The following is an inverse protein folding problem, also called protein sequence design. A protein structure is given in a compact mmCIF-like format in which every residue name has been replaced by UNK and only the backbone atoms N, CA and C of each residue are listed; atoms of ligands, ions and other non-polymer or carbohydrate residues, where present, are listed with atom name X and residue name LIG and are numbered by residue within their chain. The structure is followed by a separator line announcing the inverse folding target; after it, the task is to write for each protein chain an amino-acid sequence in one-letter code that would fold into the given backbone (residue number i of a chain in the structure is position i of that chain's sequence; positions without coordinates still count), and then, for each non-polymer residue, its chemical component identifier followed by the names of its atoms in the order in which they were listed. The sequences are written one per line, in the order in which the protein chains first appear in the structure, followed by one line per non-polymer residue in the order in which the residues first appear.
data_IF_573295353914
#
_entry.id   IF_573295353914
#
_cell.length_a   1.000
_cell.length_b   1.000
_cell.length_c   1.000
_cell.angle_alpha   90.00
_cell.angle_beta   90.00
_cell.angle_gamma   90.00
#
_symmetry.space_group_name_H-M   'P 1'
#
loop_
_entity.id
_entity.type
_entity.pdbx_description
1 polymer ?
#
# COMPACT_ATOMS: atom_id res chain seq x y z
N UNK A 1 -13.64 54.40 -26.44
CA UNK A 1 -12.70 54.58 -25.19
C UNK A 1 -12.91 52.93 -24.39
N UNK A 2 -11.71 52.13 -24.55
CA UNK A 2 -11.38 50.64 -23.57
C UNK A 2 -10.98 50.84 -22.28
N UNK A 3 -11.78 51.01 -21.62
CA UNK A 3 -10.95 50.81 -20.37
C UNK A 3 -10.70 49.46 -19.58
N UNK A 4 -9.65 49.61 -19.97
CA UNK A 4 -8.59 48.40 -19.41
C UNK A 4 -9.02 47.97 -17.97
N UNK A 5 -9.95 47.53 -17.59
CA UNK A 5 -10.08 46.57 -16.36
C UNK A 5 -9.11 45.95 -15.62
N UNK A 6 -7.90 46.76 -14.70
CA UNK A 6 -6.84 45.95 -14.16
C UNK A 6 -7.10 45.80 -13.18
N UNK A 7 -7.18 44.47 -12.32
CA UNK A 7 -7.27 44.05 -10.91
C UNK A 7 -6.82 45.62 -9.89
N UNK A 8 -8.46 45.84 -9.72
CA UNK A 8 -8.73 47.07 -8.30
C UNK A 8 -8.20 46.80 -7.41
N UNK A 9 -7.42 46.84 -6.40
CA UNK A 9 -7.60 47.04 -4.89
C UNK A 9 -8.75 47.90 -3.98
N UNK A 10 -9.99 47.63 -3.68
CA UNK A 10 -10.76 48.42 -3.18
C UNK A 10 -9.93 49.23 -1.99
N UNK A 11 -8.80 48.80 -1.53
CA UNK A 11 -7.99 50.11 -0.55
C UNK A 11 -7.25 51.23 -1.20
N UNK A 12 -7.62 52.53 -0.77
CA UNK A 12 -6.82 53.48 -1.01
C UNK A 12 -5.23 53.82 -0.37
N UNK A 13 -5.16 52.97 0.81
CA UNK A 13 -4.05 53.77 1.38
C UNK A 13 -2.94 52.20 0.62
N UNK A 14 -1.53 53.09 0.30
CA UNK A 14 -0.99 52.12 -0.58
C UNK A 14 -0.21 50.58 0.23
N UNK A 15 -0.04 51.10 1.47
CA UNK A 15 0.10 49.34 2.52
C UNK A 15 -1.16 48.91 2.34
N UNK A 16 -2.32 49.13 2.71
CA UNK A 16 -3.38 48.03 2.51
C UNK A 16 -3.55 47.45 0.99
N UNK A 17 -3.57 47.97 0.29
CA UNK A 17 -3.84 47.85 -0.92
C UNK A 17 -2.93 46.44 -1.37
N UNK A 18 -1.49 46.48 -1.49
CA UNK A 18 -0.29 45.72 -0.96
C UNK A 18 -0.78 44.03 -0.59
N UNK A 19 -1.21 44.42 0.81
CA UNK A 19 -1.38 43.72 1.66
C UNK A 19 -2.13 42.72 1.48
N UNK A 20 -3.60 43.50 0.59
CA UNK A 20 -4.37 42.99 -0.16
C UNK A 20 -4.13 42.14 -1.31
N UNK A 21 -3.42 42.28 -1.89
CA UNK A 21 -2.96 41.42 -3.33
C UNK A 21 -1.97 40.75 -2.85
N UNK A 22 -1.18 41.16 -2.39
CA UNK A 22 -0.27 39.91 -1.74
C UNK A 22 -1.30 38.44 -1.02
N UNK A 23 -2.04 39.29 -0.20
CA UNK A 23 -2.95 38.22 0.11
C UNK A 23 -3.81 37.29 -0.85
N UNK A 24 -4.14 37.68 -1.91
CA UNK A 24 -4.67 36.91 -2.67
C UNK A 24 -3.90 36.46 -3.73
N UNK A 25 -2.68 36.47 -3.86
CA UNK A 25 -1.96 35.72 -4.90
C UNK A 25 -1.47 34.63 -3.45
N UNK A 26 -1.12 34.96 -2.83
CA UNK A 26 -0.31 33.97 -1.38
C UNK A 26 -1.84 33.03 -1.23
N UNK A 27 -3.30 33.60 -1.17
CA UNK A 27 -4.65 32.44 -0.60
C UNK A 27 -4.51 31.77 -2.01
N UNK A 28 -4.55 32.26 -3.09
CA UNK A 28 -4.55 30.95 -4.29
C UNK A 28 -3.46 30.36 -3.97
N UNK A 29 -2.05 30.47 -4.14
CA UNK A 29 -0.89 29.45 -3.86
C UNK A 29 -1.44 28.37 -3.03
N UNK A 30 -2.19 28.88 -1.55
CA UNK A 30 -2.27 28.17 -0.21
C UNK A 30 -3.42 27.33 -0.15
N UNK A 31 -4.40 27.70 -1.71
CA UNK A 31 -5.94 26.93 -1.37
C UNK A 31 -5.22 25.76 -2.59
N UNK A 32 -4.50 26.16 -3.49
CA UNK A 32 -3.99 25.16 -4.46
C UNK A 32 -2.90 24.22 -4.11
N UNK A 33 -2.26 24.58 -2.81
CA UNK A 33 -1.52 23.77 -2.01
C UNK A 33 -2.34 22.76 -0.94
N UNK A 34 -3.16 23.12 -0.13
CA UNK A 34 -4.19 22.40 0.48
C UNK A 34 -5.08 21.40 -0.27
N UNK A 35 -5.78 22.19 -1.44
CA UNK A 35 -6.36 21.10 -2.14
C UNK A 35 -5.37 19.70 -2.79
N UNK A 36 -4.44 20.19 -3.11
CA UNK A 36 -3.39 19.37 -3.55
C UNK A 36 -3.28 17.78 -2.97
N UNK A 37 -3.04 18.69 -1.24
CA UNK A 37 -2.45 17.91 -0.15
C UNK A 37 -3.96 16.84 0.26
N UNK A 38 -5.10 17.57 0.42
CA UNK A 38 -6.07 16.62 0.19
C UNK A 38 -6.56 15.61 -0.89
N UNK A 39 -6.16 16.27 -1.82
CA UNK A 39 -6.50 15.24 -2.85
C UNK A 39 -5.48 14.11 -2.98
N UNK A 40 -4.83 14.23 -2.26
CA UNK A 40 -3.65 13.19 -2.19
C UNK A 40 -3.46 11.95 -0.94
N UNK A 41 -4.62 12.71 0.11
CA UNK A 41 -4.94 11.88 0.93
C UNK A 41 -6.25 11.20 1.33
N UNK A 42 -7.25 12.01 0.54
CA UNK A 42 -8.72 11.38 -0.01
C UNK A 42 -8.56 10.44 -1.45
N UNK A 43 -9.31 9.43 -1.03
CA UNK A 43 -9.31 8.24 -2.02
C UNK A 43 -10.04 9.05 -3.65
N UNK A 44 -9.19 8.92 -4.37
CA UNK A 44 -10.29 9.99 -5.64
C UNK A 44 -10.90 9.11 -5.70
N UNK A 45 -12.03 10.20 -6.28
CA UNK A 45 -13.48 9.48 -6.87
C UNK A 45 -13.58 8.64 -7.89
N UNK A 46 -13.93 7.37 -8.18
CA UNK A 46 -14.07 6.70 -9.15
C UNK A 46 -14.58 6.86 -10.47
N UNK A 47 -15.37 7.90 -10.79
CA UNK A 47 -15.05 9.16 -12.05
C UNK A 47 -14.35 9.49 -12.44
N UNK A 48 -13.21 10.09 -11.67
CA UNK A 48 -11.96 10.29 -12.01
C UNK A 48 -10.59 9.18 -11.98
N UNK A 49 -11.03 8.00 -11.69
CA UNK A 49 -9.83 7.26 -11.66
C UNK A 49 -10.35 5.83 -13.23
N UNK A 50 -11.16 6.72 -14.17
CA UNK A 50 -11.26 5.90 -15.25
C UNK A 50 -9.80 5.24 -15.52
N UNK A 51 -9.39 4.22 -15.82
CA UNK A 51 -8.11 3.49 -16.40
C UNK A 51 -7.25 3.10 -14.51
N UNK A 52 -7.13 3.25 -13.76
CA UNK A 52 -6.14 3.09 -13.10
C UNK A 52 -6.40 1.94 -11.57
N UNK A 53 -7.81 1.89 -11.35
CA UNK A 53 -8.54 1.57 -10.45
C UNK A 53 -8.15 -0.23 -10.05
N UNK A 54 -8.14 -1.16 -11.36
CA UNK A 54 -7.32 -1.95 -11.00
C UNK A 54 -5.79 -2.63 -10.34
N UNK A 55 -5.14 -1.61 -11.34
CA UNK A 55 -3.91 -1.66 -10.56
C UNK A 55 -3.77 -1.31 -8.86
N UNK A 56 -4.50 -0.44 -8.08
CA UNK A 56 -4.04 0.10 -7.17
C UNK A 56 -5.19 -0.64 -5.89
N UNK A 57 -6.21 -1.39 -5.89
CA UNK A 57 -6.81 -2.86 -5.27
C UNK A 57 -5.83 -3.65 -5.73
N UNK A 58 -5.13 -4.33 -6.83
CA UNK A 58 -4.43 -5.21 -6.73
C UNK A 58 -2.65 -4.79 -5.68
N UNK A 59 -2.46 -3.51 -5.84
CA UNK A 59 -1.15 -3.37 -5.14
C UNK A 59 -1.71 -3.29 -3.89
N UNK A 60 -2.95 -2.63 -3.12
CA UNK A 60 -2.85 -2.47 -2.04
C UNK A 60 -3.13 -4.20 -0.95
N UNK A 61 -4.05 -5.09 -2.00
CA UNK A 61 -4.32 -6.61 -1.76
C UNK A 61 -2.66 -7.83 -1.77
N UNK A 62 -2.07 -6.83 -2.60
CA UNK A 62 -0.60 -8.06 -2.14
C UNK A 62 0.19 -6.71 -1.46
N UNK A 63 0.06 -6.07 -0.88
CA UNK A 63 0.93 -5.36 0.06
C UNK A 63 0.38 -5.21 1.59
N UNK A 64 -0.92 -5.82 1.40
CA UNK A 64 -1.38 -5.90 3.28
C UNK A 64 -2.34 -7.46 3.60
N UNK A 65 -1.77 -7.88 2.66
CA UNK A 65 -2.55 -9.48 2.17
C UNK A 65 -3.59 -9.33 2.49
N UNK A 66 -4.50 -8.90 1.18
CA UNK A 66 -6.26 -8.53 1.46
C UNK A 66 -6.59 -9.84 2.44
N UNK A 67 -7.28 -9.83 3.23
CA UNK A 67 -8.14 -10.39 4.64
C UNK A 67 -8.81 -11.52 3.42
N UNK A 68 -8.19 -12.79 3.40
CA UNK A 68 -9.01 -14.04 2.71
C UNK A 68 -10.22 -14.33 3.93
N UNK A 69 -11.24 -14.64 3.39
CA UNK A 69 -12.54 -14.80 4.17
C UNK A 69 -12.19 -15.94 5.54
N UNK A 70 -12.75 -15.66 6.69
CA UNK A 70 -12.43 -16.37 7.80
C UNK A 70 -12.42 -17.93 7.82
N UNK A 71 -13.07 -18.29 7.00
CA UNK A 71 -13.57 -20.25 7.03
C UNK A 71 -12.23 -20.92 6.23
N UNK A 72 -11.38 -19.35 5.39
CA UNK A 72 -9.86 -20.59 4.49
C UNK A 72 -8.82 -20.62 5.45
N UNK A 73 -9.16 -20.14 6.68
CA UNK A 73 -8.06 -20.03 7.67
C UNK A 73 -8.58 -21.26 8.53
N UNK A 74 -7.87 -22.35 8.05
CA UNK A 74 -8.61 -23.78 8.59
C UNK A 74 -7.79 -24.42 10.10
N UNK A 75 -6.55 -23.73 10.12
CA UNK A 75 -5.70 -23.36 11.50
C UNK A 75 -6.24 -23.36 12.60
N UNK A 76 -6.96 -23.47 13.80
CA UNK A 76 -7.56 -23.18 14.97
C UNK A 76 -5.76 -22.06 15.17
N UNK A 77 -5.62 -20.45 15.50
CA UNK A 77 -4.90 -19.57 16.29
C UNK A 77 -4.66 -20.39 17.81
N UNK A 78 -5.73 -20.46 18.65
CA UNK A 78 -5.11 -21.10 19.63
C UNK A 78 -3.90 -22.74 20.01
N UNK A 79 -3.86 -23.05 19.26
CA UNK A 79 -3.18 -24.25 18.77
C UNK A 79 -1.56 -23.63 18.67
N UNK A 80 -1.68 -22.21 17.94
CA UNK A 80 -0.41 -21.32 18.08
C UNK A 80 0.18 -21.01 19.44
N UNK A 81 -1.12 -20.65 20.55
CA UNK A 81 -0.87 -19.98 21.37
C UNK A 81 -0.49 -20.68 22.65
N UNK A 82 -1.34 -21.91 22.23
CA UNK A 82 -0.74 -23.05 23.00
C UNK A 82 0.63 -23.75 23.00
N UNK A 83 0.79 -23.65 21.55
CA UNK A 83 2.62 -24.53 21.44
C UNK A 83 3.53 -23.83 21.05
N UNK A 84 3.14 -22.06 21.38
CA UNK A 84 4.71 -21.11 21.35
C UNK A 84 4.07 -20.46 22.86
N UNK A 85 5.68 -20.50 22.94
CA UNK A 85 5.80 -19.72 24.25
C UNK A 85 5.95 -17.88 24.02
N UNK A 86 5.33 -16.99 24.89
CA UNK A 86 5.71 -14.90 24.72
C UNK A 86 4.99 -15.21 23.56
N UNK A 87 3.99 -15.58 23.19
CA UNK A 87 3.33 -15.04 21.89
C UNK A 87 2.71 -13.70 22.22
N UNK A 88 2.88 -12.99 21.30
CA UNK A 88 2.63 -11.29 21.40
C UNK A 88 1.64 -10.79 20.91
N UNK A 89 1.57 -10.83 19.39
CA UNK A 89 -0.14 -11.30 18.67
C UNK A 89 0.29 -11.73 17.48
N UNK A 90 -0.66 -12.30 17.30
CA UNK A 90 -1.38 -13.15 15.69
C UNK A 90 -2.01 -12.33 14.87
N UNK A 91 -1.35 -12.13 13.66
CA UNK A 91 -2.12 -10.87 12.62
C UNK A 91 -2.56 -12.49 11.23
N UNK A 92 -3.52 -12.36 10.69
CA UNK A 92 -4.31 -13.15 9.90
C UNK A 92 -3.28 -12.29 8.61
N UNK A 93 -2.69 -13.20 7.62
CA UNK A 93 -2.45 -12.60 6.44
C UNK A 93 -2.69 -13.82 5.43
N UNK A 94 -2.67 -12.99 4.46
CA UNK A 94 -2.49 -14.13 3.09
C UNK A 94 -1.28 -13.89 1.66
N UNK A 95 -0.99 -14.40 1.11
CA UNK A 95 -0.15 -14.20 -0.51
C UNK A 95 -1.26 -14.70 -1.17
N UNK A 96 -1.80 -14.25 -2.27
CA UNK A 96 -2.30 -14.40 -3.01
C UNK A 96 -3.99 -15.40 -2.16
N UNK A 97 -4.48 -16.61 -2.84
CA UNK A 97 -5.06 -17.55 -2.25
C UNK A 97 -4.86 -18.39 -1.10
N UNK A 98 -3.32 -17.90 -0.56
CA UNK A 98 -2.76 -18.46 0.44
C UNK A 98 -2.79 -18.23 1.89
N UNK A 99 -3.41 -18.56 3.03
CA UNK A 99 -4.07 -17.85 4.28
C UNK A 99 -2.37 -18.31 4.67
N UNK A 100 -2.35 -17.50 5.75
CA UNK A 100 -0.57 -18.08 6.84
C UNK A 100 -0.74 -16.89 7.65
N UNK A 101 -0.49 -16.80 9.22
CA UNK A 101 -0.39 -16.39 10.27
C UNK A 101 0.53 -15.63 10.11
N UNK A 102 0.71 -14.64 10.54
CA UNK A 102 2.21 -13.61 10.81
C UNK A 102 2.27 -13.75 12.93
N UNK A 103 3.13 -14.63 13.25
CA UNK A 103 3.34 -14.76 14.41
C UNK A 103 4.63 -14.02 15.34
N UNK A 104 4.18 -13.07 16.31
CA UNK A 104 4.91 -12.11 16.68
C UNK A 104 5.70 -12.55 18.32
N UNK A 105 6.52 -13.31 18.69
CA UNK A 105 7.09 -13.80 19.62
C UNK A 105 8.15 -13.12 20.06
N UNK A 106 8.45 -12.47 21.19
CA UNK A 106 9.41 -11.99 21.91
C UNK A 106 9.58 -11.25 20.97
N UNK A 107 11.00 -11.07 20.25
CA UNK A 107 11.49 -10.38 19.19
C UNK A 107 11.83 -10.97 17.98
N UNK A 108 11.16 -12.11 17.73
CA UNK A 108 11.04 -12.90 16.71
C UNK A 108 9.70 -13.37 16.01
N UNK A 109 9.53 -12.79 14.90
CA UNK A 109 8.33 -13.26 13.68
C UNK A 109 8.71 -14.13 13.07
N UNK A 110 7.05 -15.12 13.20
CA UNK A 110 6.85 -16.20 12.64
C UNK A 110 6.04 -16.41 11.64
N UNK A 111 6.42 -16.95 10.20
CA UNK A 111 5.31 -17.10 9.40
C UNK A 111 4.69 -18.55 9.31
N UNK A 112 3.21 -18.73 10.13
CA UNK A 112 2.65 -20.15 10.02
C UNK A 112 1.87 -20.46 8.74
N UNK A 113 1.48 -21.46 8.26
CA UNK A 113 0.82 -22.00 7.28
C UNK A 113 -0.44 -21.91 7.69
N UNK A 114 -1.81 -21.71 7.41
CA UNK A 114 -2.93 -21.49 8.10
C UNK A 114 -3.81 -22.25 7.31
N UNK A 115 -3.46 -22.84 6.30
CA UNK A 115 -4.21 -24.11 5.65
C UNK A 115 -3.96 -25.67 6.30
N UNK A 116 -2.70 -25.89 6.77
CA UNK A 116 -2.43 -26.81 7.67
C UNK A 116 -3.34 -27.13 8.57
N UNK A 117 -4.11 -28.10 9.25
CA UNK A 117 -5.05 -28.23 10.50
C UNK A 117 -4.19 -28.97 11.16
N UNK A 118 -3.18 -30.06 10.99
CA UNK A 118 -2.48 -31.03 11.60
C UNK A 118 -1.33 -30.69 12.07
N UNK A 119 -0.39 -29.70 11.33
CA UNK A 119 0.69 -29.42 12.77
C UNK A 119 0.98 -27.86 12.44
N UNK A 120 1.90 -27.24 13.18
CA UNK A 120 2.47 -26.18 12.62
C UNK A 120 3.61 -26.01 11.65
N UNK A 121 3.50 -25.71 10.75
CA UNK A 121 4.44 -25.78 9.79
C UNK A 121 4.79 -24.28 9.18
N UNK A 122 6.18 -24.01 8.98
CA UNK A 122 6.14 -22.89 8.81
C UNK A 122 5.40 -22.21 7.20
N UNK A 123 5.01 -21.21 7.03
CA UNK A 123 4.81 -20.59 5.89
C UNK A 123 5.73 -20.55 4.69
N UNK A 124 6.09 -21.06 3.60
CA UNK A 124 7.40 -20.64 3.43
C UNK A 124 6.59 -20.50 1.83
N UNK A 125 7.04 -19.32 1.08
CA UNK A 125 6.85 -18.67 -0.54
C UNK A 125 7.00 -19.91 -1.66
N UNK A 126 6.47 -20.54 -2.31
CA UNK A 126 6.91 -21.09 -3.40
C UNK A 126 7.41 -20.55 -4.51
N UNK A 127 7.90 -20.47 -5.75
CA UNK A 127 7.56 -19.89 -7.12
C UNK A 127 6.35 -20.22 -8.08
N UNK A 128 5.92 -21.50 -7.53
CA UNK A 128 4.28 -22.28 -7.75
C UNK A 128 3.57 -20.58 -7.65
N UNK A 129 3.46 -20.84 -6.46
CA UNK A 129 2.27 -19.79 -5.46
C UNK A 129 2.38 -18.74 -6.10
N UNK A 130 3.41 -17.90 -6.40
CA UNK A 130 4.31 -16.41 -6.63
C UNK A 130 3.46 -16.48 -8.01
N UNK A 131 3.80 -17.67 -9.19
CA UNK A 131 3.19 -17.59 -10.29
C UNK A 131 1.52 -17.37 -10.58
N UNK A 132 1.33 -18.45 -9.62
CA UNK A 132 -0.42 -18.46 -9.25
C UNK A 132 -0.50 -17.04 -9.42
N UNK A 133 -0.14 -16.13 -8.45
CA UNK A 133 -0.78 -15.10 -7.90
C UNK A 133 -0.30 -14.18 -8.92
N UNK A 134 0.43 -14.16 -9.27
CA UNK A 134 0.91 -13.37 -10.71
C UNK A 134 0.29 -12.99 -11.82
N UNK A 135 -0.37 -14.45 -11.77
CA UNK A 135 -1.60 -14.92 -13.28
C UNK A 135 -2.98 -14.09 -12.77
N UNK A 136 -3.49 -14.73 -11.25
CA UNK A 136 -4.35 -14.15 -10.89
C UNK A 136 -4.59 -12.70 -10.76
N UNK A 137 -3.76 -11.51 -10.74
CA UNK A 137 -3.76 -10.51 -10.59
C UNK A 137 -3.53 -9.68 -11.73
N UNK A 138 -2.29 -10.45 -12.91
CA UNK A 138 -2.09 -9.77 -13.89
C UNK A 138 -3.00 -9.96 -15.46
N UNK A 139 -3.86 -11.35 -15.12
CA UNK A 139 -4.20 -12.40 -16.38
C UNK A 139 -3.04 -13.28 -16.69
N UNK A 140 -3.69 -14.48 -17.49
CA UNK A 140 -2.90 -15.17 -17.75
C UNK A 140 -2.34 -14.86 -19.17
N UNK A 141 -2.68 -13.97 -19.96
CA UNK A 141 -1.95 -13.54 -20.93
C UNK A 141 -1.00 -12.74 -21.06
N UNK A 142 -0.51 -12.05 -19.79
CA UNK A 142 0.47 -10.89 -19.80
C UNK A 142 1.73 -11.77 -19.58
N UNK A 143 2.68 -11.52 -20.37
CA UNK A 143 4.18 -12.35 -20.45
C UNK A 143 4.59 -11.26 -18.74
N UNK A 144 5.58 -12.34 -18.43
CA UNK A 144 6.58 -11.67 -17.22
C UNK A 144 7.15 -12.68 -16.82
N UNK A 145 8.43 -12.51 -16.54
CA UNK A 145 9.54 -13.43 -15.91
C UNK A 145 9.60 -12.74 -14.20
N UNK A 146 10.04 -14.01 -13.83
CA UNK A 146 10.21 -14.48 -12.54
C UNK A 146 11.73 -14.35 -12.15
N UNK A 147 12.28 -14.15 -11.12
CA UNK A 147 13.66 -14.03 -10.90
C UNK A 147 13.91 -14.28 -9.43
N UNK A 148 14.35 -14.80 -8.99
CA UNK A 148 15.06 -14.54 -7.90
C UNK A 148 16.15 -14.39 -7.00
N UNK A 149 15.84 -13.07 -6.28
CA UNK A 149 16.82 -12.31 -6.34
C UNK A 149 17.39 -12.24 -5.29
N UNK A 150 18.84 -12.55 -4.55
CA UNK A 150 19.94 -12.63 -3.24
C UNK A 150 20.05 -11.44 -3.33
N UNK A 151 20.79 -10.68 -4.24
CA UNK A 151 21.24 -9.30 -3.90
C UNK A 151 20.31 -8.19 -5.01
N UNK A 152 20.52 -7.01 -4.12
CA UNK A 152 19.87 -5.26 -4.70
C UNK A 152 20.80 -5.59 -6.24
N UNK A 153 19.59 -4.34 -7.14
CA UNK A 153 19.79 -4.40 -8.16
C UNK A 153 19.26 -2.83 -8.35
N UNK A 154 19.79 -2.16 -9.77
CA UNK A 154 19.71 -0.93 -9.93
C UNK A 154 17.84 -0.52 -9.70
N UNK A 155 17.05 -1.74 -10.19
CA UNK A 155 15.61 -1.51 -11.05
C UNK A 155 15.04 -1.67 -9.77
N UNK A 156 15.78 -2.64 -8.71
CA UNK A 156 14.85 -3.12 -7.49
C UNK A 156 15.94 -2.77 -6.41
N UNK A 157 15.42 -1.61 -5.34
CA UNK A 157 16.75 -1.05 -4.06
C UNK A 157 15.48 -0.96 -3.34
N UNK A 158 15.80 -0.88 -2.06
CA UNK A 158 14.56 -0.38 -0.89
C UNK A 158 15.83 1.02 -0.39
N UNK A 159 15.32 2.04 -0.28
CA UNK A 159 15.95 2.84 0.27
C UNK A 159 16.06 3.22 1.78
N UNK A 160 14.89 2.32 2.57
CA UNK A 160 14.97 2.30 3.84
C UNK A 160 15.19 0.81 4.32
N UNK A 161 15.66 -0.08 3.55
CA UNK A 161 16.18 -1.51 4.20
C UNK A 161 15.07 -2.34 4.60
N UNK A 162 13.64 -1.97 4.54
CA UNK A 162 12.44 -2.01 5.10
C UNK A 162 12.26 -3.73 4.08
N UNK A 163 12.49 -4.25 3.10
CA UNK A 163 12.98 -5.19 2.32
C UNK A 163 13.82 -6.07 2.95
N UNK A 164 13.66 -7.09 3.24
CA UNK A 164 14.40 -8.21 3.67
C UNK A 164 14.95 -9.29 2.19
N UNK A 165 16.35 -9.25 1.64
CA UNK A 165 16.65 -10.53 0.39
C UNK A 165 16.38 -11.63 1.24
N UNK A 166 15.42 -13.06 0.63
CA UNK A 166 15.57 -12.97 -1.01
C UNK A 166 14.54 -12.82 -1.14
N UNK A 167 14.04 -11.83 -2.49
CA UNK A 167 12.83 -12.05 -3.08
C UNK A 167 12.55 -12.19 -4.63
N UNK A 168 11.33 -12.43 -4.61
CA UNK A 168 10.85 -12.66 -6.38
C UNK A 168 10.70 -11.21 -6.97
N UNK A 169 11.31 -11.16 -8.05
CA UNK A 169 11.09 -9.83 -8.92
C UNK A 169 10.48 -10.65 -10.11
#
# INVERSE_FOLDING_TARGET
KNRKKGLRSPYKKWWLRWHHITGVVFGVFALTFVFSGMMSLVDIPSWMQKGKTRNREVRFRGREGGMLAADLYALDYRKIVDSLSDVKSIEWASFGKYPYYVVNSGSKKQFIDAADTSRLSPFTLTEEMVRETVREIHGQDTPYTLEWMTDWDDDYFSRRNMLTLPVYK
#
